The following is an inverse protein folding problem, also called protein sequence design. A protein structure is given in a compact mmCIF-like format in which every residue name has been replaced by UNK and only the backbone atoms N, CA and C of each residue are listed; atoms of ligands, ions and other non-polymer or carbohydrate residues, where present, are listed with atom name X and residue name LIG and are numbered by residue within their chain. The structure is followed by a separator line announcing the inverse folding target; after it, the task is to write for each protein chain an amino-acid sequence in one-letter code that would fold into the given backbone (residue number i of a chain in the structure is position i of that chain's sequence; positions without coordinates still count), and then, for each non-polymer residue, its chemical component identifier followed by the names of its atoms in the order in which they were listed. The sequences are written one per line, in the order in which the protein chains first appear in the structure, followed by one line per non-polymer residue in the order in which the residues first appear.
data_IF_447836480507
#
_entry.id   IF_447836480507
#
_cell.length_a   1.000
_cell.length_b   1.000
_cell.length_c   1.000
_cell.angle_alpha   90.00
_cell.angle_beta   90.00
_cell.angle_gamma   90.00
#
_symmetry.space_group_name_H-M   'P 1'
#
loop_
_entity.id
_entity.type
_entity.pdbx_description
1 polymer ?
#
# COMPACT_ATOMS: atom_id res chain seq x y z
N UNK A 1 -0.93 12.24 22.48
CA UNK A 1 -1.57 12.14 21.20
C UNK A 1 -1.40 11.02 20.51
N UNK A 2 -1.85 9.81 19.92
CA UNK A 2 -1.74 8.91 19.26
C UNK A 2 -1.60 8.97 17.94
N UNK A 3 -0.42 9.26 17.24
CA UNK A 3 -0.18 9.34 15.88
C UNK A 3 -1.09 8.22 15.35
N UNK A 4 -1.69 8.08 14.58
CA UNK A 4 -2.39 6.92 13.70
C UNK A 4 -2.17 6.81 12.64
N UNK A 5 -0.84 6.39 11.71
CA UNK A 5 -0.72 5.94 10.21
C UNK A 5 -1.43 4.57 9.92
N UNK A 6 -1.67 4.47 8.74
CA UNK A 6 -2.38 3.46 8.49
C UNK A 6 -1.63 2.80 8.18
N UNK A 7 -1.99 1.07 7.18
CA UNK A 7 -1.62 0.26 7.13
C UNK A 7 -0.46 0.22 6.13
N UNK A 8 -0.13 1.61 5.43
CA UNK A 8 0.89 1.15 4.47
C UNK A 8 2.21 2.07 5.23
N UNK A 9 1.59 2.39 5.96
CA UNK A 9 2.71 3.59 7.15
C UNK A 9 3.65 3.22 8.17
N UNK A 10 2.44 1.86 8.73
CA UNK A 10 3.14 0.67 9.14
C UNK A 10 4.02 -0.14 8.73
N UNK A 11 3.74 -0.75 7.42
CA UNK A 11 4.38 -1.38 6.25
C UNK A 11 5.90 -0.71 6.04
N UNK A 12 5.96 0.50 5.74
CA UNK A 12 7.08 1.80 5.78
C UNK A 12 7.92 1.83 6.45
N UNK A 13 7.34 2.30 8.04
CA UNK A 13 8.21 1.91 9.27
C UNK A 13 8.63 0.96 9.47
N UNK A 14 8.21 -0.13 9.16
CA UNK A 14 9.00 -1.65 9.48
C UNK A 14 10.03 -1.80 8.49
N UNK A 15 9.96 -1.17 7.38
CA UNK A 15 10.85 -1.42 6.26
C UNK A 15 11.91 -0.72 6.57
N UNK A 16 11.97 0.77 6.89
CA UNK A 16 12.92 1.51 7.26
C UNK A 16 13.97 1.14 8.50
N UNK A 17 12.59 0.32 9.63
CA UNK A 17 14.06 -0.46 11.21
C UNK A 17 14.46 -1.15 10.41
N UNK A 18 13.50 -2.24 9.16
CA UNK A 18 14.61 -3.49 9.05
C UNK A 18 15.68 -3.70 8.08
N UNK A 19 15.51 -2.41 6.95
CA UNK A 19 16.59 -2.32 6.12
C UNK A 19 16.95 -0.91 5.47
N UNK A 20 16.41 0.24 6.47
CA UNK A 20 16.76 1.68 5.98
C UNK A 20 17.11 2.24 7.39
N UNK A 21 17.98 1.69 8.39
CA UNK A 21 17.63 2.24 9.58
C UNK A 21 18.21 3.28 10.11
N UNK A 22 19.42 3.61 8.82
CA UNK A 22 20.24 4.94 8.57
C UNK A 22 19.07 6.10 8.68
N UNK A 23 18.20 6.19 7.81
CA UNK A 23 17.14 6.74 7.20
C UNK A 23 16.48 7.20 8.46
N UNK A 24 15.57 6.05 9.17
CA UNK A 24 15.30 6.00 10.11
C UNK A 24 15.60 6.72 11.51
N UNK A 25 16.83 6.89 11.66
CA UNK A 25 17.14 7.70 12.77
C UNK A 25 16.83 8.89 12.24
N UNK A 26 17.74 9.30 11.05
CA UNK A 26 17.47 10.95 10.36
C UNK A 26 16.51 11.59 10.63
N UNK A 27 15.37 10.73 10.68
CA UNK A 27 13.97 11.33 10.18
C UNK A 27 13.50 11.56 11.99
N UNK A 28 14.02 10.58 12.84
CA UNK A 28 13.71 10.47 13.85
C UNK A 28 14.43 11.70 14.52
N UNK A 29 15.87 11.86 14.62
CA UNK A 29 16.35 13.44 14.94
C UNK A 29 15.79 14.44 14.37
N UNK A 30 15.79 14.43 13.15
CA UNK A 30 15.22 15.98 12.61
C UNK A 30 13.72 16.09 12.97
N UNK A 31 12.85 14.69 13.80
CA UNK A 31 11.56 15.29 14.35
C UNK A 31 10.73 15.30 12.89
N UNK A 32 10.88 14.42 12.11
CA UNK A 32 10.30 13.95 10.86
C UNK A 32 9.30 13.01 10.39
N UNK A 33 10.17 11.99 11.52
CA UNK A 33 9.49 10.49 11.20
C UNK A 33 8.34 10.05 10.79
N UNK A 34 7.23 11.52 11.49
CA UNK A 34 5.80 10.80 11.47
C UNK A 34 4.79 11.63 10.70
N UNK A 35 5.32 12.55 9.96
CA UNK A 35 4.73 13.46 8.94
C UNK A 35 5.43 12.56 7.80
N UNK A 36 6.52 12.05 7.64
CA UNK A 36 7.17 11.32 6.61
C UNK A 36 6.17 10.27 6.48
N UNK A 37 6.27 9.14 7.49
CA UNK A 37 5.40 8.00 7.02
C UNK A 37 4.09 8.76 6.65
N UNK A 38 3.39 9.49 7.94
CA UNK A 38 1.70 9.57 7.00
C UNK A 38 1.86 10.02 5.62
N UNK A 39 2.84 10.92 5.03
CA UNK A 39 2.85 11.09 3.39
C UNK A 39 3.40 10.00 2.53
N UNK A 40 3.95 8.92 3.30
CA UNK A 40 4.23 7.90 2.43
C UNK A 40 3.15 6.97 2.32
N UNK A 41 2.09 6.85 3.68
CA UNK A 41 0.85 6.26 3.97
C UNK A 41 -0.12 6.48 2.95
N UNK A 42 -0.34 8.24 2.65
CA UNK A 42 -0.65 8.49 2.00
C UNK A 42 -0.97 8.66 0.32
N UNK A 43 0.19 8.40 -0.26
CA UNK A 43 0.78 8.17 -1.46
C UNK A 43 0.88 6.58 -1.38
N UNK A 44 0.78 5.60 -0.94
CA UNK A 44 1.15 4.22 -0.83
C UNK A 44 -0.94 3.95 -1.40
N UNK A 45 -1.91 4.65 -0.58
CA UNK A 45 -2.87 4.52 -0.86
C UNK A 45 -3.31 4.77 -2.13
N UNK A 46 -3.43 6.19 -2.36
CA UNK A 46 -3.19 6.17 -3.79
C UNK A 46 -3.03 5.50 -4.74
N UNK A 47 -1.83 4.93 -5.00
CA UNK A 47 -1.16 4.32 -5.38
C UNK A 47 -2.18 3.16 -5.63
N UNK A 48 -2.33 2.70 -4.72
CA UNK A 48 -2.74 0.92 -4.27
C UNK A 48 -4.60 0.79 -5.05
N UNK A 49 -4.94 2.52 -4.84
CA UNK A 49 -6.79 2.34 -5.35
C UNK A 49 -6.30 2.45 -7.14
N UNK A 50 -5.09 3.54 -7.63
CA UNK A 50 -4.51 3.38 -9.07
C UNK A 50 -4.20 2.31 -9.50
N UNK A 51 -3.74 0.98 -8.65
CA UNK A 51 -3.01 -0.02 -9.30
C UNK A 51 -4.56 -0.89 -9.48
N UNK A 52 -4.98 -1.26 -8.44
CA UNK A 52 -6.30 -2.16 -7.78
C UNK A 52 -7.36 -1.71 -9.42
N UNK A 53 -7.68 -0.08 -9.75
CA UNK A 53 -8.54 0.00 -10.91
C UNK A 53 -7.96 -0.25 -11.95
N UNK A 54 -6.66 -0.54 -12.20
CA UNK A 54 -5.90 -0.85 -13.64
C UNK A 54 -6.26 -2.57 -13.83
N UNK A 55 -5.95 -2.90 -12.37
CA UNK A 55 -6.10 -4.87 -13.02
C UNK A 55 -6.78 -5.27 -12.75
N UNK A 56 -8.55 -4.81 -12.50
CA UNK A 56 -9.54 -4.75 -12.67
C UNK A 56 -10.19 -4.46 -14.11
N UNK A 57 -9.63 -3.90 -14.57
CA UNK A 57 -9.73 -3.36 -16.05
C UNK A 57 -9.26 -4.01 -17.03
N UNK A 58 -7.42 -4.69 -16.52
CA UNK A 58 -7.02 -6.00 -17.20
C UNK A 58 -7.59 -6.86 -17.71
N UNK A 59 -7.96 -7.09 -16.24
CA UNK A 59 -8.97 -8.54 -15.95
C UNK A 59 -10.22 -8.75 -16.86
N UNK A 60 -10.96 -7.69 -16.82
CA UNK A 60 -12.22 -7.60 -17.06
C UNK A 60 -12.80 -7.79 -15.66
N UNK A 61 -12.93 -7.33 -14.82
CA UNK A 61 -13.58 -7.81 -13.97
C UNK A 61 -14.82 -6.91 -13.82
N UNK A 62 -15.98 -7.03 -14.41
CA UNK A 62 -17.18 -6.51 -14.43
C UNK A 62 -18.07 -6.85 -13.00
N UNK A 63 -18.61 -5.68 -12.51
CA UNK A 63 -19.70 -5.74 -11.55
C UNK A 63 -20.71 -6.68 -11.61
N UNK A 64 -20.96 -7.16 -13.28
CA UNK A 64 -21.94 -8.41 -12.85
C UNK A 64 -21.09 -9.79 -12.38
N UNK A 65 -19.97 -9.93 -12.69
CA UNK A 65 -19.45 -10.78 -11.86
C UNK A 65 -19.58 -11.36 -10.23
N UNK A 66 -19.11 -10.23 -9.70
CA UNK A 66 -19.82 -10.13 -8.35
C UNK A 66 -21.49 -10.61 -8.46
N UNK A 67 -22.20 -10.29 -8.77
CA UNK A 67 -23.49 -10.60 -8.42
C UNK A 67 -23.81 -12.04 -9.28
N UNK A 68 -23.27 -12.51 -10.63
CA UNK A 68 -23.48 -14.22 -10.77
C UNK A 68 -22.57 -14.68 -10.30
N UNK A 69 -21.47 -14.78 -9.77
CA UNK A 69 -20.40 -15.76 -8.99
C UNK A 69 -19.53 -14.57 -7.70
N UNK A 70 -20.03 -14.28 -6.65
CA UNK A 70 -19.75 -13.37 -5.93
C UNK A 70 -18.10 -14.86 -5.46
N UNK A 71 -18.18 -15.72 -5.13
CA UNK A 71 -16.92 -17.14 -4.97
C UNK A 71 -15.90 -16.24 -5.78
N UNK A 72 -15.73 -16.50 -7.05
CA UNK A 72 -15.05 -16.17 -7.61
C UNK A 72 -14.85 -14.66 -8.15
N UNK A 73 -15.47 -13.94 -8.22
CA UNK A 73 -15.09 -12.35 -7.90
C UNK A 73 -14.25 -11.96 -6.51
N UNK A 74 -14.52 -12.56 -5.23
CA UNK A 74 -13.80 -12.35 -4.14
C UNK A 74 -12.17 -13.19 -4.59
N UNK A 75 -12.27 -14.28 -4.89
CA UNK A 75 -10.97 -15.11 -5.54
C UNK A 75 -10.07 -14.01 -6.95
N UNK A 76 -10.65 -13.71 -7.32
CA UNK A 76 -9.61 -12.39 -8.31
C UNK A 76 -9.50 -11.27 -7.39
N UNK A 77 -10.57 -10.72 -6.62
CA UNK A 77 -10.01 -9.34 -6.17
C UNK A 77 -9.31 -9.84 -4.96
N UNK A 78 -8.74 -10.46 -4.33
CA UNK A 78 -8.09 -10.65 -2.99
C UNK A 78 -6.49 -11.12 -4.15
N UNK A 79 -6.50 -11.87 -4.76
CA UNK A 79 -5.16 -11.72 -6.41
C UNK A 79 -4.73 -10.32 -6.71
N UNK A 80 -6.05 -9.41 -7.18
CA UNK A 80 -5.17 -7.98 -7.46
C UNK A 80 -4.99 -7.21 -6.13
N UNK A 81 -5.38 -7.36 -5.07
CA UNK A 81 -4.93 -6.84 -3.97
C UNK A 81 -3.80 -6.79 -3.72
N UNK A 82 -3.24 -8.41 -3.46
CA UNK A 82 -1.94 -9.06 -3.42
C UNK A 82 -1.29 -8.35 -4.23
N UNK A 83 -1.04 -8.23 -5.67
CA UNK A 83 -0.60 -7.89 -6.57
C UNK A 83 -0.31 -6.73 -6.63
N UNK A 84 -1.88 -5.46 -6.09
CA UNK A 84 -1.39 -4.44 -6.10
C UNK A 84 -0.38 -3.63 -5.16
N UNK A 85 -0.67 -4.69 -3.94
CA UNK A 85 0.49 -4.66 -2.84
C UNK A 85 1.74 -4.50 -2.54
N UNK A 86 2.04 -5.52 -3.57
CA UNK A 86 3.70 -6.26 -3.81
C UNK A 86 3.94 -5.26 -4.31
N UNK A 87 3.42 -4.23 -5.45
CA UNK A 87 3.42 -3.40 -6.72
C UNK A 87 3.87 -2.15 -5.65
N UNK A 88 3.35 -1.75 -4.98
CA UNK A 88 3.03 -0.25 -3.96
C UNK A 88 4.49 -0.50 -3.16
N UNK A 89 4.35 -1.70 -2.06
CA UNK A 89 5.63 -1.76 -1.53
C UNK A 89 7.11 -1.57 -2.62
N UNK A 90 6.91 -2.29 -3.38
CA UNK A 90 8.43 -2.33 -4.37
C UNK A 90 8.07 -0.93 -4.40
N UNK A 91 7.71 0.25 -4.90
CA UNK A 91 7.09 1.14 -4.71
C UNK A 91 7.70 2.56 -4.23
N UNK A 92 7.39 2.13 -2.84
CA UNK A 92 7.68 2.28 -1.43
C UNK A 92 9.47 2.39 -1.13
N UNK A 93 9.79 0.97 -1.54
CA UNK A 93 11.52 0.78 -0.98
C UNK A 93 12.25 0.91 -1.92
N UNK A 94 12.35 1.30 -3.01
CA UNK A 94 13.02 1.43 -3.87
C UNK A 94 12.89 3.16 -4.15
N UNK A 95 12.84 4.28 -3.27
CA UNK A 95 13.22 5.45 -3.25
C UNK A 95 14.78 5.47 -2.36
#
# INVERSE_FOLDING_TARGET
MLITYGKWGTKYRRYLIDHDNEKYYILLCSGELYEHIAAADLKAERLYNATVQELMRRQDVTPSLKRKNPEQWQKIMNKISRLATEIVMGKMTSF
#
